data_IF_481409272980
#
_entry.id   IF_481409272980
#
_cell.length_a   1.000
_cell.length_b   1.000
_cell.length_c   1.000
_cell.angle_alpha   90.00
_cell.angle_beta   90.00
_cell.angle_gamma   90.00
#
_symmetry.space_group_name_H-M   'P 1'
#
loop_
_entity.id
_entity.type
_entity.pdbx_description
1 polymer ?
#
# COMPACT_ATOMS: atom_id res chain seq x y z
N UNK A 1 1.87 27.95 19.55
CA UNK A 1 1.65 27.13 20.47
C UNK A 1 1.09 26.82 19.13
N UNK A 2 1.47 25.30 18.85
CA UNK A 2 1.28 24.29 17.78
C UNK A 2 1.49 24.73 16.41
N UNK A 3 1.92 24.15 15.18
CA UNK A 3 3.00 22.87 15.51
C UNK A 3 3.32 22.43 13.83
N UNK A 4 4.29 22.76 13.06
CA UNK A 4 4.94 21.94 12.56
C UNK A 4 4.63 21.01 11.41
N UNK A 5 4.67 21.75 10.30
CA UNK A 5 5.97 20.51 9.30
C UNK A 5 5.01 19.91 8.76
N UNK A 6 4.50 19.48 7.19
CA UNK A 6 4.73 18.43 6.76
C UNK A 6 4.48 18.99 5.09
N UNK A 7 5.72 20.03 4.95
CA UNK A 7 6.17 19.86 3.71
C UNK A 7 6.85 18.97 3.39
N UNK A 8 6.28 17.29 2.96
CA UNK A 8 6.46 16.06 2.77
C UNK A 8 7.15 15.83 1.46
N UNK A 9 8.25 16.47 1.02
CA UNK A 9 8.72 15.95 -0.10
C UNK A 9 8.23 15.10 -0.63
N UNK A 10 7.70 14.82 -2.02
CA UNK A 10 6.71 13.80 -2.68
C UNK A 10 7.94 13.61 -4.01
N UNK A 11 9.37 13.43 -3.77
CA UNK A 11 10.36 13.67 -4.74
C UNK A 11 11.80 12.92 -4.79
N UNK A 12 10.88 11.65 -4.98
CA UNK A 12 11.67 10.41 -4.31
C UNK A 12 11.37 9.35 -5.13
N UNK A 13 10.69 9.69 -6.41
CA UNK A 13 10.43 8.48 -7.27
C UNK A 13 11.56 8.80 -8.72
N UNK A 14 12.22 9.57 -8.74
CA UNK A 14 13.37 9.20 -10.06
C UNK A 14 14.50 8.34 -8.58
N UNK A 15 14.65 7.24 -10.05
CA UNK A 15 15.85 6.17 -10.26
C UNK A 15 15.71 5.21 -9.52
N UNK A 16 14.73 4.04 -10.00
CA UNK A 16 15.53 2.55 -9.79
C UNK A 16 14.79 1.65 -10.89
N UNK A 17 15.42 1.62 -11.60
CA UNK A 17 14.92 0.27 -13.05
C UNK A 17 15.20 -1.07 -12.38
N UNK A 18 15.03 -0.79 -10.81
CA UNK A 18 15.29 -2.33 -9.95
C UNK A 18 14.18 -2.25 -9.12
N UNK A 19 13.03 -3.42 -9.70
CA UNK A 19 11.93 -3.38 -9.18
C UNK A 19 11.33 -4.17 -7.94
N UNK A 20 12.00 -3.27 -6.89
CA UNK A 20 12.12 -3.88 -5.54
C UNK A 20 10.40 -4.25 -4.83
N UNK A 21 10.23 -5.33 -5.47
CA UNK A 21 8.89 -6.16 -5.80
C UNK A 21 8.53 -6.23 -3.89
N UNK A 22 9.67 -7.06 -3.13
CA UNK A 22 9.80 -6.58 -2.04
C UNK A 22 8.91 -5.73 -1.13
N UNK A 23 9.40 -4.62 -1.41
CA UNK A 23 9.29 -3.18 -0.95
C UNK A 23 7.72 -2.94 -1.61
N UNK A 24 7.01 -3.17 -2.14
CA UNK A 24 6.07 -2.95 -2.81
C UNK A 24 4.84 -3.46 -2.57
N UNK A 25 5.21 -4.81 -1.98
CA UNK A 25 3.99 -5.83 -1.21
C UNK A 25 3.97 -5.13 0.18
N UNK A 26 5.47 -5.56 0.33
CA UNK A 26 4.97 -4.81 2.22
C UNK A 26 4.31 -3.78 2.29
N UNK A 27 4.67 -2.47 1.41
CA UNK A 27 3.78 -1.35 1.33
C UNK A 27 2.43 -1.84 1.18
N UNK A 28 1.68 -2.59 0.03
CA UNK A 28 0.89 -2.79 -0.01
C UNK A 28 0.21 -3.78 1.54
N UNK A 29 0.74 -4.68 2.13
CA UNK A 29 0.34 -5.25 2.90
C UNK A 29 0.31 -4.03 4.09
N UNK A 30 1.21 -3.61 4.15
CA UNK A 30 1.02 -2.47 5.55
C UNK A 30 -0.22 -1.61 5.21
N UNK A 31 -0.64 -1.18 3.81
CA UNK A 31 -2.28 -0.53 3.78
C UNK A 31 -3.43 -0.98 4.30
N UNK A 32 -3.14 -2.58 3.38
CA UNK A 32 -4.20 -3.67 3.72
C UNK A 32 -4.54 -3.72 5.70
N UNK A 33 -3.25 -3.82 6.18
CA UNK A 33 -4.00 -4.05 7.68
C UNK A 33 -3.82 -2.68 8.36
N UNK A 34 -4.01 -1.69 8.05
CA UNK A 34 -4.54 -0.27 8.31
C UNK A 34 -6.09 -0.32 7.63
N UNK A 35 -6.25 -0.04 6.54
CA UNK A 35 -7.38 -0.62 6.12
C UNK A 35 -8.40 -1.78 6.88
N UNK A 36 -8.26 -2.87 7.11
CA UNK A 36 -9.02 -3.70 7.71
C UNK A 36 -8.97 -3.22 8.86
N UNK A 37 -7.92 -2.25 10.04
CA UNK A 37 -8.08 -1.61 10.85
C UNK A 37 -9.51 -0.88 11.03
N UNK A 38 -9.64 0.10 9.74
CA UNK A 38 -10.89 1.27 10.16
C UNK A 38 -11.85 0.78 9.23
N UNK A 39 -12.04 -0.70 9.19
CA UNK A 39 -13.42 -1.50 8.17
C UNK A 39 -14.50 -1.64 9.69
N UNK A 40 -13.64 -1.49 10.73
CA UNK A 40 -14.50 -1.83 11.75
C UNK A 40 -15.40 -3.14 12.11
N UNK A 41 -15.20 -4.43 11.45
CA UNK A 41 -15.76 -5.67 11.45
C UNK A 41 -17.02 -5.38 10.23
N UNK A 42 -16.88 -4.52 9.59
CA UNK A 42 -17.62 -4.77 8.10
C UNK A 42 -17.12 -5.58 6.91
N UNK A 43 -18.02 -6.82 7.48
CA UNK A 43 -18.02 -7.90 6.32
C UNK A 43 -17.42 -7.49 4.86
N UNK A 44 -18.41 -6.69 4.31
CA UNK A 44 -18.70 -5.72 3.02
C UNK A 44 -17.27 -5.03 2.93
N UNK A 45 -16.79 -4.40 3.78
CA UNK A 45 -15.60 -3.53 3.23
C UNK A 45 -14.39 -5.08 3.49
N UNK A 46 -14.23 -5.29 4.31
CA UNK A 46 -13.58 -6.52 4.37
C UNK A 46 -13.17 -7.72 3.35
N UNK A 47 -14.03 -7.97 2.53
CA UNK A 47 -14.39 -8.70 1.74
C UNK A 47 -13.67 -7.43 0.34
N UNK A 48 -14.04 -6.64 0.26
CA UNK A 48 -13.41 -5.59 -0.51
C UNK A 48 -12.07 -5.22 -0.75
N UNK A 49 -12.01 -5.21 0.98
CA UNK A 49 -10.54 -4.81 0.91
C UNK A 49 -9.75 -5.78 0.94
N UNK A 50 -9.87 -7.06 0.88
CA UNK A 50 -9.28 -8.42 0.82
C UNK A 50 -9.01 -8.74 -0.77
N UNK A 51 -10.18 -8.07 -1.41
CA UNK A 51 -9.86 -8.49 -3.36
C UNK A 51 -8.98 -7.41 -4.06
N UNK A 52 -9.29 -6.16 -3.25
CA UNK A 52 -8.74 -5.30 -4.05
C UNK A 52 -7.20 -5.24 -3.70
N UNK A 53 -6.64 -6.13 -2.33
CA UNK A 53 -5.00 -6.20 -1.68
C UNK A 53 -4.97 -7.48 -2.59
N UNK A 54 -5.29 -8.70 -2.76
CA UNK A 54 -5.06 -9.38 -4.06
C UNK A 54 -5.30 -9.36 -5.29
N UNK A 55 -5.82 -8.34 -6.01
CA UNK A 55 -5.48 -7.63 -7.03
C UNK A 55 -4.13 -7.13 -7.34
N UNK A 56 -3.67 -6.50 -6.31
CA UNK A 56 -2.43 -5.45 -5.98
C UNK A 56 -1.35 -6.04 -6.10
N UNK A 57 -1.44 -7.50 -5.52
CA UNK A 57 -0.32 -8.39 -5.35
C UNK A 57 -0.40 -9.19 -6.87
N UNK A 58 -1.19 -9.57 -7.28
CA UNK A 58 -1.45 -10.26 -8.80
C UNK A 58 -0.46 -9.29 -9.80
N UNK A 59 -0.99 -7.57 -9.78
CA UNK A 59 -0.46 -6.83 -10.63
C UNK A 59 1.41 -6.36 -9.85
N UNK A 60 1.71 -6.61 -8.62
CA UNK A 60 3.10 -6.81 -8.65
C UNK A 60 3.95 -8.02 -8.93
N UNK A 61 2.89 -9.31 -8.77
CA UNK A 61 3.76 -10.47 -9.12
C UNK A 61 4.04 -10.61 -10.51
N UNK A 62 3.09 -9.91 -11.45
CA UNK A 62 3.14 -10.08 -12.94
C UNK A 62 4.22 -9.34 -13.43
N UNK A 63 4.08 -7.98 -12.71
CA UNK A 63 5.71 -7.13 -12.91
C UNK A 63 6.57 -7.55 -12.40
N UNK A 64 7.06 -8.20 -11.47
CA UNK A 64 8.11 -9.15 -10.92
C UNK A 64 8.78 -10.42 -11.57
N UNK A 65 7.66 -11.34 -12.15
CA UNK A 65 8.20 -12.29 -13.35
C UNK A 65 8.32 -11.88 -14.48
#
# INVERSE_FOLDING_TARGET
MKKLLLCLSLSLFLNSCDKNCDEEIKQATEQYEKAIGYANGSSAAIIKLTADYNKKLSEINERCN
#
